data_IF_405135920932
#
_entry.id   IF_405135920932
#
_cell.length_a   1.000
_cell.length_b   1.000
_cell.length_c   1.000
_cell.angle_alpha   90.00
_cell.angle_beta   90.00
_cell.angle_gamma   90.00
#
_symmetry.space_group_name_H-M   'P 1'
#
loop_
_entity.id
_entity.type
_entity.pdbx_description
1 polymer ?
#
# COMPACT_ATOMS: atom_id res chain seq x y z
N UNK A 1 -42.04 11.45 -48.51
CA UNK A 1 -41.92 10.30 -47.44
C UNK A 1 -40.81 10.33 -46.68
N UNK A 2 -41.07 10.45 -45.33
CA UNK A 2 -39.77 10.08 -44.65
C UNK A 2 -38.97 9.13 -44.33
N UNK A 3 -37.67 9.59 -44.33
CA UNK A 3 -36.74 8.37 -43.57
C UNK A 3 -35.52 8.80 -42.75
N UNK A 4 -35.91 9.27 -41.14
CA UNK A 4 -34.95 9.59 -40.41
C UNK A 4 -34.07 8.11 -39.91
N UNK A 5 -32.67 7.73 -39.95
CA UNK A 5 -31.88 7.15 -39.40
C UNK A 5 -30.58 7.86 -39.47
N UNK A 6 -29.43 7.87 -38.55
CA UNK A 6 -29.46 7.96 -36.79
C UNK A 6 -28.28 7.70 -36.15
N UNK A 7 -27.63 8.81 -35.37
CA UNK A 7 -26.58 8.71 -34.62
C UNK A 7 -26.16 7.73 -34.33
N UNK A 8 -24.63 7.26 -33.91
CA UNK A 8 -24.36 6.01 -33.09
C UNK A 8 -22.89 5.95 -33.19
N UNK A 9 -21.99 6.53 -33.71
CA UNK A 9 -20.45 6.14 -33.46
C UNK A 9 -20.03 6.32 -31.47
N UNK A 10 -20.09 5.19 -31.28
CA UNK A 10 -19.78 4.55 -29.74
C UNK A 10 -18.25 5.38 -29.36
N UNK A 11 -18.20 5.81 -28.55
CA UNK A 11 -16.68 5.84 -27.71
C UNK A 11 -16.61 4.79 -27.35
N UNK A 12 -15.48 4.39 -27.64
CA UNK A 12 -14.63 3.61 -27.24
C UNK A 12 -14.67 3.82 -25.94
N UNK A 13 -15.56 2.89 -24.45
CA UNK A 13 -15.35 3.45 -22.90
C UNK A 13 -14.23 2.20 -22.83
N UNK A 14 -13.08 2.60 -22.82
CA UNK A 14 -11.82 1.75 -21.98
C UNK A 14 -12.86 1.12 -20.53
N UNK A 15 -12.67 0.09 -20.77
CA UNK A 15 -13.24 -1.60 -19.15
C UNK A 15 -11.67 -0.91 -18.69
N UNK A 16 -11.81 -0.06 -17.74
CA UNK A 16 -11.01 -0.33 -16.81
C UNK A 16 -11.50 -1.44 -15.40
N UNK A 17 -11.37 -2.82 -16.33
CA UNK A 17 -12.01 -3.58 -15.47
C UNK A 17 -11.66 -3.63 -14.08
N UNK A 18 -12.73 -3.43 -13.37
CA UNK A 18 -12.60 -3.49 -11.82
C UNK A 18 -12.24 -4.55 -11.08
N UNK A 19 -11.01 -4.86 -10.99
CA UNK A 19 -10.48 -5.57 -10.21
C UNK A 19 -10.93 -6.09 -9.16
N UNK A 20 -11.70 -6.86 -8.79
CA UNK A 20 -12.66 -7.59 -7.80
C UNK A 20 -11.86 -7.32 -6.47
N UNK A 21 -12.02 -6.42 -5.46
CA UNK A 21 -10.79 -6.14 -4.71
C UNK A 21 -10.75 -7.04 -3.54
N UNK A 22 -9.54 -7.92 -4.05
CA UNK A 22 -8.76 -8.82 -3.03
C UNK A 22 -8.25 -8.50 -1.77
N UNK A 23 -9.59 -7.91 -0.80
CA UNK A 23 -9.10 -7.63 0.83
C UNK A 23 -9.10 -8.99 1.69
N UNK A 24 -7.55 -9.03 1.71
CA UNK A 24 -7.16 -10.20 2.67
C UNK A 24 -8.62 -10.50 4.19
N UNK A 25 -9.20 -11.90 3.90
CA UNK A 25 -9.66 -12.08 5.47
C UNK A 25 -9.46 -12.69 6.51
N UNK A 26 -9.77 -12.89 7.31
CA UNK A 26 -8.95 -13.44 8.71
C UNK A 26 -8.52 -14.95 8.32
N UNK A 27 -9.20 -15.81 7.29
CA UNK A 27 -8.58 -16.92 6.86
C UNK A 27 -7.43 -17.29 5.70
N UNK A 28 -7.05 -16.27 5.14
CA UNK A 28 -6.24 -15.95 4.34
C UNK A 28 -4.86 -15.42 5.25
N UNK A 29 -5.37 -14.40 5.69
CA UNK A 29 -4.14 -14.47 6.93
C UNK A 29 -3.74 -15.47 7.49
N UNK A 30 -4.72 -16.44 8.29
CA UNK A 30 -4.29 -17.19 9.37
C UNK A 30 -3.65 -18.38 8.39
N UNK A 31 -4.09 -18.55 7.17
CA UNK A 31 -3.26 -19.81 6.64
C UNK A 31 -1.79 -19.30 5.75
N UNK A 32 -1.55 -17.92 5.53
CA UNK A 32 -0.66 -17.26 5.24
C UNK A 32 0.32 -17.34 6.52
N UNK A 33 0.48 -16.57 7.51
CA UNK A 33 1.35 -16.49 9.44
C UNK A 33 1.33 -17.98 10.13
N UNK A 34 0.61 -18.61 9.69
CA UNK A 34 0.19 -19.70 10.57
C UNK A 34 -0.47 -19.20 11.68
N UNK A 35 -1.43 -20.26 12.48
CA UNK A 35 -2.06 -20.08 13.43
C UNK A 35 -1.34 -19.41 14.82
N UNK A 36 -0.25 -19.66 15.43
CA UNK A 36 0.41 -19.20 16.68
C UNK A 36 0.82 -17.55 16.33
N UNK A 37 1.39 -17.33 15.13
CA UNK A 37 1.64 -15.99 14.81
C UNK A 37 0.20 -14.88 14.76
N UNK A 38 -1.07 -15.35 14.51
CA UNK A 38 -2.17 -14.58 14.22
C UNK A 38 -2.07 -13.72 15.88
N UNK A 39 -1.84 -14.03 16.87
CA UNK A 39 -1.29 -13.37 18.11
C UNK A 39 -0.47 -12.66 18.05
N UNK A 40 0.46 -13.10 17.81
CA UNK A 40 1.94 -12.28 17.32
C UNK A 40 1.66 -10.43 17.88
N UNK A 41 2.17 -9.90 18.55
CA UNK A 41 2.03 -8.17 19.10
C UNK A 41 3.16 -7.91 17.87
N UNK A 42 2.53 -6.83 17.30
CA UNK A 42 3.80 -6.40 16.42
C UNK A 42 4.30 -5.53 17.42
N UNK A 43 5.66 -5.65 17.26
CA UNK A 43 6.73 -5.16 18.34
C UNK A 43 7.02 -3.43 18.41
N UNK A 44 5.80 -2.90 17.67
CA UNK A 44 6.06 -1.27 17.52
C UNK A 44 4.84 -0.54 17.27
N UNK A 45 3.59 -1.01 17.21
CA UNK A 45 2.37 -0.45 17.33
C UNK A 45 1.99 0.43 18.63
N UNK A 46 2.03 2.02 18.65
CA UNK A 46 1.62 2.10 19.40
C UNK A 46 0.47 1.58 20.57
N UNK A 47 0.05 0.78 19.94
CA UNK A 47 -0.61 -0.02 20.34
C UNK A 47 0.14 -1.57 20.77
N UNK A 48 1.02 -1.39 21.47
CA UNK A 48 1.58 -2.94 21.45
C UNK A 48 0.76 -4.05 22.21
N UNK A 49 -0.05 -4.00 21.98
CA UNK A 49 -1.37 -5.15 22.59
C UNK A 49 -2.04 -5.67 21.52
N UNK A 50 -2.04 -4.79 20.50
CA UNK A 50 -2.67 -5.83 18.80
C UNK A 50 -1.96 -6.53 18.32
N UNK A 51 -2.31 -7.67 18.14
CA UNK A 51 -1.93 -8.79 16.86
C UNK A 51 -1.68 -7.99 15.45
N UNK A 52 -0.52 -8.48 15.00
CA UNK A 52 -0.10 -8.46 13.28
C UNK A 52 -1.19 -8.89 12.72
N UNK A 53 -1.92 -9.54 12.90
CA UNK A 53 -3.07 -10.13 11.96
C UNK A 53 -4.40 -8.95 11.99
N UNK A 54 -4.69 -9.03 13.61
CA UNK A 54 -5.89 -7.54 13.75
C UNK A 54 -5.41 -6.47 13.20
N UNK A 55 -4.33 -6.08 13.27
CA UNK A 55 -4.13 -4.50 12.79
C UNK A 55 -3.81 -4.82 11.39
N UNK A 56 -3.27 -5.56 10.49
CA UNK A 56 -3.73 -5.98 9.57
C UNK A 56 -5.21 -5.49 9.09
N UNK A 57 -6.15 -6.17 9.39
CA UNK A 57 -7.47 -6.59 9.15
C UNK A 57 -8.18 -5.25 9.46
N UNK A 58 -7.71 -4.69 10.65
CA UNK A 58 -8.15 -3.47 10.72
C UNK A 58 -7.75 -1.91 10.02
N UNK A 59 -6.50 -2.41 9.48
CA UNK A 59 -6.27 -1.36 8.01
C UNK A 59 -6.86 -1.53 6.83
N UNK A 60 -7.62 -2.71 6.70
CA UNK A 60 -8.73 -2.77 5.19
C UNK A 60 -10.37 -2.26 5.78
N UNK A 61 -10.73 -1.40 7.09
CA UNK A 61 -12.10 -2.03 7.35
C UNK A 61 -12.59 -0.45 6.47
N UNK A 62 -12.00 0.23 5.81
CA UNK A 62 -12.57 1.72 5.41
C UNK A 62 -11.89 1.91 4.39
N UNK A 63 -12.52 2.45 3.00
CA UNK A 63 -12.07 2.64 1.55
C UNK A 63 -11.08 2.30 1.15
N UNK A 64 -11.46 0.60 0.72
CA UNK A 64 -10.54 -0.06 -0.07
C UNK A 64 -10.24 -0.04 -1.25
N UNK A 65 -8.65 0.31 -1.85
CA UNK A 65 -8.74 0.02 -3.35
C UNK A 65 -7.81 -0.99 -3.61
N UNK A 66 -7.73 -1.10 -4.74
CA UNK A 66 -6.41 -2.01 -5.57
C UNK A 66 -6.20 -1.50 -7.02
N UNK A 67 -5.12 -2.31 -7.32
CA UNK A 67 -4.33 -2.02 -8.47
C UNK A 67 -4.15 -3.04 -9.52
N UNK A 68 -4.16 -3.58 -10.12
CA UNK A 68 -4.08 -5.01 -10.62
C UNK A 68 -2.90 -4.68 -11.61
N UNK A 69 -1.52 -5.01 -12.17
CA UNK A 69 -0.45 -5.01 -12.79
C UNK A 69 -0.72 -5.92 -14.20
N UNK A 70 -0.35 -5.53 -15.25
CA UNK A 70 0.14 -5.92 -16.49
C UNK A 70 0.30 -7.17 -16.38
N UNK A 71 1.50 -7.87 -15.47
CA UNK A 71 1.82 -9.22 -15.49
C UNK A 71 1.06 -10.17 -13.97
N UNK A 72 -0.19 -9.12 -14.18
CA UNK A 72 -1.42 -10.30 -12.95
C UNK A 72 -1.34 -10.06 -11.52
N UNK A 73 -0.02 -9.74 -11.06
CA UNK A 73 -0.02 -9.30 -9.60
C UNK A 73 -1.05 -8.34 -9.65
N UNK A 74 -1.16 -7.82 -8.03
CA UNK A 74 -2.23 -7.06 -7.67
C UNK A 74 -1.93 -6.82 -6.24
N UNK A 75 -1.62 -5.11 -6.14
CA UNK A 75 -1.64 -4.35 -4.95
C UNK A 75 -2.88 -4.03 -4.42
N UNK A 76 -3.56 -4.28 -2.78
CA UNK A 76 -4.78 -3.31 -2.58
C UNK A 76 -4.13 -2.95 -1.20
N UNK A 77 -5.18 -1.56 -0.99
CA UNK A 77 -4.83 -0.74 0.29
C UNK A 77 -6.26 -0.71 1.03
N UNK A 78 -6.19 -0.44 2.48
CA UNK A 78 -6.82 0.62 2.84
C UNK A 78 -6.88 1.24 4.38
N UNK A 79 -7.67 2.00 4.48
CA UNK A 79 -7.46 2.54 5.90
C UNK A 79 -8.68 2.03 7.16
N UNK A 80 -7.89 2.22 8.56
CA UNK A 80 -8.69 1.63 9.55
C UNK A 80 -9.95 2.85 9.83
N UNK A 81 -11.46 2.52 10.52
CA UNK A 81 -11.95 3.52 10.28
C UNK A 81 -11.82 4.74 11.46
N UNK A 82 -12.05 6.05 10.93
CA UNK A 82 -11.60 6.70 12.30
C UNK A 82 -10.33 7.42 12.54
N UNK A 83 -9.35 6.75 11.82
CA UNK A 83 -8.08 7.10 11.94
C UNK A 83 -7.13 6.34 10.26
N UNK A 84 -7.31 7.16 9.29
CA UNK A 84 -6.61 7.14 7.85
C UNK A 84 -5.37 7.28 8.12
N UNK A 85 -4.42 7.26 9.27
CA UNK A 85 -3.08 7.24 9.01
C UNK A 85 -2.98 6.15 9.63
N UNK A 86 -3.66 5.47 9.76
CA UNK A 86 -3.26 3.90 9.68
C UNK A 86 -3.92 2.64 8.51
N UNK A 87 -2.90 2.64 7.69
CA UNK A 87 -3.44 1.58 6.85
C UNK A 87 -3.12 0.14 6.43
N UNK A 88 -3.33 -0.30 5.80
CA UNK A 88 -2.79 -1.86 5.20
C UNK A 88 -2.98 -2.21 4.14
N UNK A 89 -1.84 -2.78 3.36
CA UNK A 89 -1.70 -3.10 1.89
C UNK A 89 -1.09 -4.40 1.84
N UNK A 90 -1.85 -5.49 0.86
CA UNK A 90 -1.26 -6.86 0.76
C UNK A 90 -1.05 -6.48 -0.57
N UNK A 91 -0.30 -7.52 -1.25
CA UNK A 91 0.47 -7.64 -2.33
C UNK A 91 -0.22 -9.13 -3.04
N UNK A 92 -0.40 -9.02 -3.69
CA UNK A 92 -0.68 -10.81 -4.33
C UNK A 92 0.35 -10.96 -5.88
N UNK A 93 0.59 -12.20 -6.23
CA UNK A 93 1.16 -13.08 -7.27
C UNK A 93 -0.11 -13.22 -8.15
N UNK A 94 0.30 -13.21 -9.61
CA UNK A 94 -0.73 -13.37 -10.52
C UNK A 94 -1.50 -14.76 -10.22
N UNK A 95 -1.13 -15.78 -9.41
CA UNK A 95 -2.39 -16.82 -9.25
C UNK A 95 -2.99 -16.59 -7.77
N UNK A 96 -2.83 -15.41 -7.92
CA UNK A 96 -3.83 -14.37 -6.55
C UNK A 96 -3.46 -15.37 -5.26
N UNK A 97 -2.30 -15.72 -5.12
CA UNK A 97 -1.77 -16.16 -3.59
C UNK A 97 -0.96 -14.43 -2.58
N UNK A 98 -1.57 -14.57 -1.97
CA UNK A 98 -0.42 -13.60 -1.08
C UNK A 98 0.88 -13.56 -0.84
N UNK A 99 1.48 -12.49 -1.38
CA UNK A 99 3.00 -12.57 -1.30
C UNK A 99 3.57 -11.88 -0.01
N UNK A 100 3.21 -10.59 0.40
CA UNK A 100 3.28 -9.54 1.78
C UNK A 100 1.85 -8.77 2.28
N UNK A 101 2.29 -8.17 3.77
CA UNK A 101 1.22 -8.00 4.13
C UNK A 101 1.62 -6.97 4.85
N UNK A 102 1.18 -5.71 4.62
CA UNK A 102 1.96 -4.29 5.64
C UNK A 102 1.18 -3.75 6.15
N UNK A 103 1.45 -3.17 7.10
CA UNK A 103 0.92 -2.09 7.96
C UNK A 103 1.56 -0.87 8.05
N UNK A 104 0.89 0.50 7.58
CA UNK A 104 1.71 1.75 7.56
C UNK A 104 1.03 2.43 8.41
N UNK A 105 1.87 2.87 9.19
CA UNK A 105 1.50 4.02 10.38
C UNK A 105 1.53 5.48 9.95
N UNK A 106 1.18 6.64 10.43
CA UNK A 106 1.39 8.16 10.73
C UNK A 106 2.69 8.61 9.27
N UNK A 107 2.36 7.78 8.28
CA UNK A 107 3.18 8.66 7.39
C UNK A 107 2.28 9.79 7.00
N UNK A 108 3.08 10.99 7.08
CA UNK A 108 2.71 12.48 6.19
C UNK A 108 3.01 12.38 4.79
N UNK A 109 1.86 12.94 4.11
CA UNK A 109 1.77 13.08 2.57
C UNK A 109 2.53 14.42 2.49
N UNK A 110 3.12 14.32 1.14
CA UNK A 110 3.97 15.48 0.02
C UNK A 110 2.02 16.32 -0.42
N UNK A 111 1.64 15.73 -0.69
CA UNK A 111 0.66 16.45 -1.63
C UNK A 111 -0.58 16.05 -0.70
N UNK A 112 -1.69 16.21 -0.08
CA UNK A 112 -2.99 15.98 0.67
C UNK A 112 -4.26 16.83 0.15
N UNK A 113 -4.15 17.56 -1.72
CA UNK A 113 -4.39 18.57 -2.20
C UNK A 113 -5.73 19.11 -1.25
N UNK A 114 -5.71 19.48 -0.18
CA UNK A 114 -6.11 20.30 0.90
C UNK A 114 -4.82 21.62 1.83
N UNK A 115 -3.63 21.24 1.93
CA UNK A 115 -2.98 21.71 2.12
C UNK A 115 -1.50 22.21 1.09
N UNK A 116 -1.03 23.06 1.32
CA UNK A 116 0.53 23.59 -0.06
C UNK A 116 1.57 22.55 0.04
N UNK A 117 1.87 21.73 -1.23
CA UNK A 117 2.24 20.12 -1.78
C UNK A 117 3.72 20.61 -1.02
N UNK A 118 4.47 19.59 -0.12
CA UNK A 118 5.60 19.66 0.38
C UNK A 118 6.62 19.46 -0.78
N UNK A 119 7.55 20.65 -1.21
CA UNK A 119 8.38 20.06 -2.13
C UNK A 119 10.14 19.85 -1.43
N UNK A 120 10.30 20.14 -0.35
CA UNK A 120 11.49 19.42 0.15
C UNK A 120 11.65 19.09 1.17
N UNK A 121 12.88 17.98 1.60
CA UNK A 121 13.11 17.17 2.71
C UNK A 121 13.45 17.93 3.91
N UNK A 122 13.46 19.47 3.95
CA UNK A 122 13.71 20.56 5.38
C UNK A 122 12.30 20.14 5.73
N UNK A 123 11.26 20.80 4.65
CA UNK A 123 9.67 21.11 4.76
C UNK A 123 9.28 20.11 5.04
N UNK A 124 9.59 18.84 4.77
CA UNK A 124 8.83 17.52 5.13
C UNK A 124 8.93 16.86 6.22
N UNK A 125 10.67 17.47 7.00
CA UNK A 125 11.06 17.15 8.35
C UNK A 125 10.02 17.93 9.20
N UNK A 126 10.20 19.23 9.07
CA UNK A 126 9.50 20.21 9.58
C UNK A 126 7.99 19.76 9.75
N UNK A 127 7.33 19.38 8.93
CA UNK A 127 5.50 19.55 9.23
C UNK A 127 5.74 17.56 9.99
N UNK A 128 6.25 16.49 9.81
CA UNK A 128 6.77 15.26 10.81
C UNK A 128 6.63 15.57 12.43
N UNK A 129 7.81 16.81 12.57
CA UNK A 129 8.03 17.28 14.04
C UNK A 129 6.85 18.04 14.56
N UNK A 130 6.45 18.75 13.65
CA UNK A 130 5.05 19.91 14.02
C UNK A 130 3.78 19.02 14.33
N UNK A 131 3.96 17.42 13.73
CA UNK A 131 2.61 16.60 13.56
C UNK A 131 2.87 15.82 14.64
N UNK A 132 4.08 15.70 15.11
CA UNK A 132 4.76 14.28 16.29
C UNK A 132 4.28 13.25 15.78
N UNK A 133 4.36 13.64 14.00
CA UNK A 133 4.26 11.39 13.58
C UNK A 133 5.11 11.45 13.73
N UNK A 134 5.27 9.92 13.96
CA UNK A 134 6.53 8.67 14.04
C UNK A 134 6.19 7.70 12.72
N UNK A 135 6.53 7.93 11.39
CA UNK A 135 6.29 7.08 10.53
C UNK A 135 6.73 6.35 10.37
N UNK A 136 6.14 5.14 10.42
CA UNK A 136 7.06 3.67 10.41
C UNK A 136 6.16 2.93 9.28
N UNK A 137 7.24 1.22 8.90
CA UNK A 137 6.15 0.03 7.82
C UNK A 137 6.70 -0.77 8.68
N UNK A 138 5.58 -1.77 8.83
CA UNK A 138 6.13 -3.13 8.98
C UNK A 138 5.12 -4.22 7.92
N UNK A 139 6.64 -4.85 7.05
CA UNK A 139 6.35 -5.61 6.15
C UNK A 139 6.28 -6.82 6.46
N UNK A 140 5.95 -7.73 6.02
CA UNK A 140 5.20 -9.38 6.81
C UNK A 140 5.44 -10.02 4.89
N UNK A 141 6.44 -10.87 5.09
CA UNK A 141 6.60 -12.00 3.62
C UNK A 141 6.97 -13.53 4.24
N UNK A 142 5.93 -14.29 3.47
CA UNK A 142 6.27 -15.78 3.79
C UNK A 142 7.84 -16.49 4.02
N UNK A 143 8.49 -15.60 3.19
CA UNK A 143 10.04 -16.24 2.94
C UNK A 143 10.47 -15.04 1.94
N UNK A 144 12.00 -15.21 2.00
CA UNK A 144 12.84 -13.77 1.07
C UNK A 144 12.19 -13.53 -0.31
N UNK A 145 12.30 -14.45 -1.17
CA UNK A 145 11.72 -14.71 -2.24
C UNK A 145 10.38 -13.98 -2.68
N UNK A 146 9.38 -14.19 -2.11
CA UNK A 146 7.75 -13.41 -1.53
C UNK A 146 8.36 -11.89 -1.47
N UNK A 147 9.34 -11.68 -0.40
CA UNK A 147 9.70 -10.62 -0.10
C UNK A 147 10.12 -9.27 -1.15
N UNK A 148 11.21 -10.19 -1.70
CA UNK A 148 12.16 -9.49 -3.10
C UNK A 148 10.89 -9.32 -4.11
N UNK A 149 10.40 -10.42 -4.40
CA UNK A 149 9.52 -10.33 -5.59
C UNK A 149 7.99 -9.08 -5.48
N UNK A 150 7.48 -8.77 -4.30
CA UNK A 150 6.33 -8.48 -4.04
C UNK A 150 6.70 -6.78 -3.57
N UNK A 151 7.85 -6.33 -2.77
CA UNK A 151 8.58 -5.16 -2.09
C UNK A 151 8.85 -4.23 -3.48
N UNK A 152 9.29 -4.79 -4.77
CA UNK A 152 9.26 -3.11 -5.80
C UNK A 152 7.71 -2.78 -5.69
N UNK A 153 6.95 -3.45 -5.98
CA UNK A 153 5.10 -3.00 -5.87
C UNK A 153 4.26 -2.16 -4.65
N UNK A 154 5.16 -2.65 -3.57
CA UNK A 154 5.06 -1.87 -2.00
C UNK A 154 5.54 -0.30 -2.00
N UNK A 155 6.98 -0.92 -2.56
CA UNK A 155 7.21 0.63 -2.35
C UNK A 155 7.19 1.92 -3.44
N UNK A 156 6.62 1.16 -4.37
CA UNK A 156 6.07 2.42 -5.57
C UNK A 156 4.85 2.49 -5.25
N UNK A 157 3.95 1.64 -4.22
CA UNK A 157 2.85 2.07 -3.51
C UNK A 157 2.84 3.51 -2.70
N UNK A 158 3.72 3.09 -1.62
CA UNK A 158 4.22 3.90 -0.42
C UNK A 158 4.49 4.99 -1.31
N UNK A 159 5.16 5.69 -2.49
CA UNK A 159 5.48 6.77 -3.48
C UNK A 159 4.20 7.39 -3.63
N UNK A 160 2.85 6.71 -4.07
CA UNK A 160 1.61 7.16 -4.12
C UNK A 160 0.84 7.48 -3.37
N UNK A 161 1.20 6.80 -1.85
CA UNK A 161 0.71 7.02 -0.52
C UNK A 161 1.41 8.58 0.04
N UNK A 162 2.45 8.26 -0.01
CA UNK A 162 3.37 9.58 -0.13
C UNK A 162 2.81 11.04 -1.03
N UNK A 163 1.92 11.03 -1.99
CA UNK A 163 1.14 11.76 -2.68
C UNK A 163 -0.10 12.06 -2.78
N UNK A 164 -1.18 11.40 -1.60
CA UNK A 164 -2.26 11.06 -1.33
C UNK A 164 -2.84 10.50 -2.81
N UNK A 165 -2.35 9.60 -3.62
CA UNK A 165 -2.84 8.82 -4.55
C UNK A 165 -3.63 9.62 -5.44
N UNK A 166 -4.11 9.35 -6.64
CA UNK A 166 -4.34 10.19 -7.89
C UNK A 166 -3.45 11.48 -8.47
N UNK A 167 -2.08 10.88 -8.06
CA UNK A 167 -1.16 11.96 -8.27
C UNK A 167 -1.10 12.36 -10.04
N UNK A 168 -0.60 13.36 -9.99
CA UNK A 168 -0.39 13.90 -11.15
C UNK A 168 0.70 14.73 -11.35
N UNK A 169 1.93 14.01 -11.97
CA UNK A 169 3.15 14.38 -12.08
C UNK A 169 3.94 14.99 -12.71
N UNK A 170 2.87 15.14 -14.01
CA UNK A 170 2.83 16.23 -15.03
C UNK A 170 3.39 18.07 -15.05
N UNK A 171 2.08 17.72 -13.74
CA UNK A 171 2.29 19.27 -12.62
C UNK A 171 2.46 19.49 -11.52
N UNK A 172 2.60 18.35 -10.93
CA UNK A 172 3.58 18.15 -9.67
C UNK A 172 5.12 17.79 -9.26
N UNK A 173 5.79 17.91 -10.64
CA UNK A 173 7.28 17.07 -11.20
C UNK A 173 7.65 17.18 -9.71
N UNK A 174 7.92 18.33 -9.11
CA UNK A 174 9.42 18.13 -8.03
C UNK A 174 8.87 17.64 -6.79
N UNK A 175 7.55 17.79 -6.61
CA UNK A 175 6.80 16.84 -5.49
C UNK A 175 6.88 15.15 -5.77
N UNK A 176 6.64 14.79 -6.99
CA UNK A 176 6.98 13.46 -7.22
C UNK A 176 8.19 12.99 -7.22
N UNK A 177 9.53 13.97 -7.85
CA UNK A 177 10.86 13.54 -7.83
C UNK A 177 10.96 13.75 -6.01
N UNK A 178 10.36 14.28 -5.49
CA UNK A 178 10.80 14.33 -4.04
C UNK A 178 10.40 12.87 -3.07
N UNK A 179 9.15 12.16 -3.18
CA UNK A 179 8.53 11.58 -3.21
C UNK A 179 9.71 10.04 -3.33
N UNK A 180 10.27 9.79 -4.44
CA UNK A 180 11.05 8.86 -4.53
C UNK A 180 12.27 9.12 -3.92
N UNK A 181 12.60 10.17 -3.00
CA UNK A 181 13.75 10.09 -2.13
C UNK A 181 13.32 10.00 -0.81
N UNK A 182 11.99 10.42 -0.02
CA UNK A 182 11.69 10.10 0.97
C UNK A 182 11.87 8.85 1.43
N UNK A 183 12.32 8.60 2.75
CA UNK A 183 13.04 7.12 3.56
C UNK A 183 11.57 7.28 4.42
N UNK A 184 10.56 6.40 4.40
CA UNK A 184 10.04 6.01 5.56
C UNK A 184 10.39 5.07 6.41
N UNK A 185 10.31 4.98 7.69
CA UNK A 185 11.56 3.45 8.16
C UNK A 185 10.64 2.75 7.86
N UNK A 186 11.19 1.29 7.01
CA UNK A 186 10.66 -0.05 7.13
C UNK A 186 11.57 -1.00 7.97
N UNK A 187 10.67 -1.70 8.55
CA UNK A 187 11.24 -3.17 8.76
C UNK A 187 10.36 -4.13 8.51
N UNK A 188 10.98 -5.35 7.75
CA UNK A 188 10.71 -6.81 7.27
C UNK A 188 10.65 -7.57 8.28
N UNK A 189 10.04 -8.90 8.08
CA UNK A 189 10.07 -9.94 8.82
C UNK A 189 9.52 -11.03 7.79
N UNK A 190 10.25 -12.11 8.00
CA UNK A 190 9.91 -13.39 7.28
C UNK A 190 8.89 -14.52 8.29
N UNK A 191 7.62 -14.41 7.89
CA UNK A 191 7.04 -15.81 8.83
C UNK A 191 6.73 -16.71 8.25
N UNK A 192 7.76 -17.88 8.47
CA UNK A 192 7.83 -19.27 7.95
C UNK A 192 6.10 -19.71 8.36
N UNK A 193 5.53 -20.28 7.23
CA UNK A 193 4.16 -20.70 7.36
C UNK A 193 4.44 -21.82 8.66
N UNK A 194 3.62 -22.33 9.36
CA UNK A 194 3.76 -22.81 11.01
C UNK A 194 3.73 -21.75 12.18
N UNK A 195 4.57 -22.72 13.07
CA UNK A 195 3.99 -22.33 14.38
C UNK A 195 5.55 -20.84 15.31
N UNK A 196 6.15 -20.73 13.96
CA UNK A 196 7.58 -19.79 14.57
C UNK A 196 7.07 -18.63 14.28
N UNK A 197 7.41 -18.20 15.25
CA UNK A 197 7.45 -16.20 15.44
C UNK A 197 8.02 -15.94 13.91
N UNK A 198 7.11 -14.28 13.52
CA UNK A 198 7.81 -13.52 12.66
C UNK A 198 9.54 -13.13 12.59
N UNK A 199 10.53 -13.37 12.02
CA UNK A 199 11.75 -13.12 12.13
C UNK A 199 11.87 -11.87 11.37
N UNK A 200 12.89 -10.47 12.38
CA UNK A 200 12.84 -9.83 11.40
C UNK A 200 13.79 -10.31 10.50
N UNK A 201 14.52 -9.52 9.21
CA UNK A 201 15.03 -9.58 8.14
C UNK A 201 15.41 -8.13 7.88
N UNK A 202 16.42 -8.15 6.66
CA UNK A 202 16.94 -7.08 5.93
C UNK A 202 15.69 -6.58 4.95
N UNK A 203 15.61 -5.11 5.00
CA UNK A 203 14.48 -4.72 3.62
C UNK A 203 15.52 -4.83 2.30
N UNK A 204 14.29 -5.45 1.28
CA UNK A 204 15.10 -5.41 0.24
C UNK A 204 15.92 -4.46 -0.83
N UNK A 205 16.31 -3.94 -0.93
CA UNK A 205 17.37 -2.89 -1.63
C UNK A 205 16.98 -2.68 -2.82
N UNK A 206 15.99 -2.99 -3.48
CA UNK A 206 15.36 -3.32 -4.68
C UNK A 206 14.98 -1.55 -5.08
N UNK A 207 14.62 -1.08 -6.38
CA UNK A 207 13.70 0.10 -6.73
C UNK A 207 12.21 -0.09 -6.59
N UNK A 208 11.44 0.87 -6.61
CA UNK A 208 10.42 0.76 -6.50
C UNK A 208 9.95 0.48 -8.52
N UNK A 209 8.88 -0.37 -8.19
CA UNK A 209 8.02 -0.98 -9.67
C UNK A 209 8.30 0.11 -10.88
N UNK A 210 8.21 0.10 -11.77
CA UNK A 210 8.32 1.05 -13.01
C UNK A 210 6.87 1.83 -13.24
N UNK A 211 5.65 1.72 -12.28
CA UNK A 211 4.35 1.52 -12.41
C UNK A 211 4.39 3.37 -12.72
N UNK A 212 3.05 3.60 -13.16
CA UNK A 212 2.61 5.30 -13.06
C UNK A 212 2.25 5.56 -11.96
N UNK A 213 2.42 6.93 -11.15
CA UNK A 213 2.01 6.81 -9.74
C UNK A 213 0.56 7.31 -9.89
N UNK A 214 0.09 7.73 -11.54
CA UNK A 214 -1.83 8.13 -11.66
C UNK A 214 -2.14 7.02 -11.65
N UNK A 215 -1.64 5.48 -11.98
CA UNK A 215 -2.74 4.36 -11.66
C UNK A 215 -2.93 3.62 -10.02
N UNK A 216 -2.59 4.95 -9.57
CA UNK A 216 -2.58 3.95 -8.01
C UNK A 216 -4.24 5.47 -7.61
N UNK A 217 -4.94 5.07 -7.54
CA UNK A 217 -6.22 5.68 -7.81
C UNK A 217 -6.91 5.52 -6.13
N UNK A 218 -7.53 6.36 -5.39
CA UNK A 218 -8.03 6.22 -4.00
C UNK A 218 -9.20 7.41 -4.02
#
# INVERSE_FOLDING_TARGET
MLALWACGGALASSQASTAQERVPDARVLRAWIGGTNLGAIAPDAENADVAIADRVLDGFEAGTSGLATHDGRFVTWGFKFGEGNQQSVAVYDSDGRMMLAVIVSNVVRLDDGVTPAIRSMKVYRERIRRAGARPHVLVFAPNRAKLEAAFPLFARWLQADLLGFNADCTRTREVCALAARVRIPVRAFIAWGGDALPRRTTVPSIPAAPIPLADFVQ
#
